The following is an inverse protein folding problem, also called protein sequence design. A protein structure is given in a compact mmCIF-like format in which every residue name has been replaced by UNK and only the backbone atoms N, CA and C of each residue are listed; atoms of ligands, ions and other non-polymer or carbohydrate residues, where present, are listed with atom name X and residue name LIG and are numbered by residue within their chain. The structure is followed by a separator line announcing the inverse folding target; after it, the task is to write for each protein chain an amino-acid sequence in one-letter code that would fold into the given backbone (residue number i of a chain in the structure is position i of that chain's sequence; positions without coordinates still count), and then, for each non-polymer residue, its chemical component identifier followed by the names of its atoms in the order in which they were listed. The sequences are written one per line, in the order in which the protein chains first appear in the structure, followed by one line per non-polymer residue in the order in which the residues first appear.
data_IF_148822299881
#
_entry.id   IF_148822299881
#
_cell.length_a   1.000
_cell.length_b   1.000
_cell.length_c   1.000
_cell.angle_alpha   90.00
_cell.angle_beta   90.00
_cell.angle_gamma   90.00
#
_symmetry.space_group_name_H-M   'P 1'
#
loop_
_entity.id
_entity.type
_entity.pdbx_description
1 polymer ?
#
# COMPACT_ATOMS: atom_id res chain seq x y z
N UNK A 1 -56.62 24.68 -30.77
CA UNK A 1 -55.33 23.65 -30.96
C UNK A 1 -54.91 22.92 -29.85
N UNK A 2 -54.97 21.84 -30.48
CA UNK A 2 -54.15 20.45 -29.40
C UNK A 2 -53.14 20.44 -28.52
N UNK A 3 -53.46 21.19 -27.30
CA UNK A 3 -52.11 20.99 -26.32
C UNK A 3 -51.55 19.45 -26.16
N UNK A 4 -52.57 18.41 -26.42
CA UNK A 4 -52.17 16.62 -26.26
C UNK A 4 -51.42 16.05 -26.56
N UNK A 5 -50.45 16.56 -27.97
CA UNK A 5 -49.48 15.90 -28.43
C UNK A 5 -48.16 16.74 -27.49
N UNK A 6 -48.40 17.37 -27.33
CA UNK A 6 -47.03 17.76 -26.79
C UNK A 6 -46.60 17.90 -25.42
N UNK A 7 -47.70 17.38 -24.30
CA UNK A 7 -47.77 16.90 -23.10
C UNK A 7 -47.53 15.72 -23.11
N UNK A 8 -47.86 14.86 -24.00
CA UNK A 8 -47.44 12.88 -24.09
C UNK A 8 -45.89 12.93 -24.10
N UNK A 9 -44.98 13.75 -25.44
CA UNK A 9 -44.12 13.53 -25.81
C UNK A 9 -42.97 13.95 -24.63
N UNK A 10 -43.35 15.12 -23.78
CA UNK A 10 -42.78 15.52 -22.52
C UNK A 10 -42.73 14.39 -21.71
N UNK A 11 -43.65 13.81 -21.09
CA UNK A 11 -43.87 12.52 -20.14
C UNK A 11 -43.13 11.85 -20.70
N UNK A 12 -43.15 11.24 -21.87
CA UNK A 12 -42.14 10.35 -22.67
C UNK A 12 -40.86 10.54 -22.07
N UNK A 13 -40.08 12.00 -22.48
CA UNK A 13 -38.89 12.16 -22.31
C UNK A 13 -38.48 11.99 -20.82
N UNK A 14 -39.42 12.72 -19.81
CA UNK A 14 -39.37 12.88 -18.37
C UNK A 14 -39.13 11.16 -18.38
N UNK A 15 -40.12 10.19 -18.56
CA UNK A 15 -40.04 8.73 -17.89
C UNK A 15 -38.40 8.43 -18.87
N UNK A 16 -38.12 8.34 -19.74
CA UNK A 16 -36.31 7.92 -20.22
C UNK A 16 -35.69 8.31 -19.45
N UNK A 17 -36.02 9.66 -19.61
CA UNK A 17 -34.91 10.51 -18.24
C UNK A 17 -34.82 9.69 -16.77
N UNK A 18 -35.98 9.46 -16.05
CA UNK A 18 -36.41 9.24 -14.80
C UNK A 18 -35.21 7.51 -15.25
N UNK A 19 -35.85 6.51 -16.13
CA UNK A 19 -35.42 5.17 -16.56
C UNK A 19 -33.89 5.08 -16.52
N UNK A 20 -33.21 6.17 -17.00
CA UNK A 20 -31.98 6.01 -17.68
C UNK A 20 -30.94 6.68 -15.69
N UNK A 21 -31.49 7.36 -14.81
CA UNK A 21 -31.51 7.64 -14.20
C UNK A 21 -31.24 6.14 -13.37
N UNK A 22 -32.38 5.93 -13.22
CA UNK A 22 -32.87 4.76 -12.25
C UNK A 22 -32.05 3.12 -12.55
N UNK A 23 -31.69 3.12 -14.09
CA UNK A 23 -30.77 2.27 -14.44
C UNK A 23 -29.09 2.27 -14.07
N UNK A 24 -28.99 4.00 -14.90
CA UNK A 24 -27.61 4.17 -13.79
C UNK A 24 -27.55 4.14 -12.34
N UNK A 25 -28.22 4.27 -11.22
CA UNK A 25 -28.30 4.09 -9.80
C UNK A 25 -28.27 2.54 -9.73
N UNK A 26 -28.83 1.84 -10.52
CA UNK A 26 -29.15 0.18 -10.05
C UNK A 26 -27.28 -0.31 -10.63
N UNK A 27 -27.05 0.30 -12.03
CA UNK A 27 -25.73 -0.10 -12.27
C UNK A 27 -24.29 0.04 -11.09
N UNK A 28 -25.07 1.22 -10.47
CA UNK A 28 -23.68 1.02 -9.39
C UNK A 28 -23.76 0.68 -8.20
N UNK A 29 -25.29 0.54 -7.80
CA UNK A 29 -25.45 -0.22 -6.46
C UNK A 29 -25.15 -1.41 -6.79
N UNK A 30 -24.72 -2.01 -7.86
CA UNK A 30 -24.60 -3.50 -8.02
C UNK A 30 -23.10 -3.93 -8.81
N UNK A 31 -22.30 -2.65 -8.78
CA UNK A 31 -20.74 -2.86 -9.22
C UNK A 31 -20.38 -3.50 -8.26
N UNK A 32 -19.79 -4.77 -8.68
CA UNK A 32 -18.81 -5.88 -7.79
C UNK A 32 -17.49 -4.87 -6.79
N UNK A 33 -17.36 -5.15 -5.92
CA UNK A 33 -16.08 -4.81 -5.07
C UNK A 33 -14.71 -4.66 -6.27
N UNK A 34 -14.75 -6.06 -7.17
CA UNK A 34 -13.72 -5.84 -7.95
C UNK A 34 -13.36 -4.97 -8.94
N UNK A 35 -14.93 -5.01 -9.35
CA UNK A 35 -15.12 -3.58 -10.26
C UNK A 35 -14.53 -1.94 -10.09
N UNK A 36 -15.30 -1.77 -8.89
CA UNK A 36 -14.63 -0.69 -8.12
C UNK A 36 -13.14 -0.70 -7.96
N UNK A 37 -12.64 -1.12 -7.07
CA UNK A 37 -11.18 -1.42 -7.66
C UNK A 37 -10.32 -1.38 -8.65
N UNK A 38 -10.64 -2.24 -9.80
CA UNK A 38 -10.14 -2.30 -10.85
C UNK A 38 -10.28 -0.88 -11.68
N UNK A 39 -11.54 -0.15 -11.25
CA UNK A 39 -11.87 1.74 -12.24
C UNK A 39 -11.11 2.36 -11.48
N UNK A 40 -10.54 2.17 -9.70
CA UNK A 40 -9.89 2.91 -9.34
C UNK A 40 -8.25 2.76 -9.31
N UNK A 41 -7.86 1.55 -9.63
CA UNK A 41 -6.79 1.30 -9.98
C UNK A 41 -5.96 1.93 -11.45
N UNK A 42 -7.08 2.47 -12.30
CA UNK A 42 -6.67 3.20 -13.22
C UNK A 42 -6.33 4.66 -12.95
N UNK A 43 -6.86 5.31 -11.98
CA UNK A 43 -6.17 6.51 -11.88
C UNK A 43 -5.32 6.65 -10.67
N UNK A 44 -4.64 5.32 -10.31
CA UNK A 44 -3.40 5.55 -9.76
C UNK A 44 -2.53 6.14 -9.94
N UNK A 45 -1.71 6.70 -9.51
CA UNK A 45 -0.55 7.49 -9.92
C UNK A 45 1.07 7.03 -9.27
N UNK A 46 2.01 6.48 -10.04
CA UNK A 46 2.87 6.10 -9.56
C UNK A 46 3.66 7.34 -8.67
N UNK A 47 4.11 6.30 -7.17
CA UNK A 47 4.14 6.99 -6.19
C UNK A 47 5.55 6.53 -5.42
N UNK A 48 6.31 6.99 -4.72
CA UNK A 48 7.22 6.05 -4.12
C UNK A 48 7.08 7.20 -2.37
N UNK A 49 7.06 6.61 -1.15
CA UNK A 49 6.98 6.85 0.23
C UNK A 49 8.14 6.53 0.68
N UNK A 50 8.87 7.05 1.88
CA UNK A 50 10.14 6.67 2.47
C UNK A 50 9.48 7.08 3.65
N UNK A 51 10.26 6.74 4.89
CA UNK A 51 9.45 5.83 6.23
C UNK A 51 11.01 5.69 6.92
N UNK A 52 10.86 6.40 8.36
CA UNK A 52 11.63 6.20 9.23
C UNK A 52 11.00 4.97 9.94
N UNK A 53 12.01 4.10 10.19
CA UNK A 53 11.59 3.15 11.07
C UNK A 53 12.26 3.20 12.92
N UNK A 54 11.22 3.48 13.66
CA UNK A 54 11.56 3.66 15.19
C UNK A 54 11.09 2.54 15.93
N UNK A 55 11.91 2.27 16.95
CA UNK A 55 11.63 1.20 18.01
C UNK A 55 11.68 2.14 19.29
N UNK A 56 10.42 1.88 20.46
CA UNK A 56 10.89 2.77 20.77
C UNK A 56 11.35 4.34 21.45
N UNK A 57 10.97 5.41 20.04
CA UNK A 57 11.41 5.84 19.79
C UNK A 57 13.18 6.30 19.33
N UNK A 58 13.61 5.01 19.40
CA UNK A 58 15.19 5.03 18.76
C UNK A 58 14.68 4.28 17.19
N UNK A 59 15.73 4.63 16.09
CA UNK A 59 15.79 4.96 14.77
C UNK A 59 16.56 3.78 14.70
N UNK A 60 15.86 2.61 14.22
CA UNK A 60 16.52 1.40 13.99
C UNK A 60 16.29 0.84 12.36
N UNK A 61 15.85 2.22 11.49
CA UNK A 61 16.16 1.75 10.49
C UNK A 61 15.10 2.66 9.26
N UNK A 62 15.02 2.20 8.20
CA UNK A 62 14.64 2.92 7.26
C UNK A 62 13.45 1.92 5.73
N UNK A 63 12.69 2.51 5.72
CA UNK A 63 11.55 1.82 4.50
C UNK A 63 11.44 2.45 3.54
N UNK A 64 10.85 2.45 2.15
CA UNK A 64 10.61 2.93 1.05
C UNK A 64 8.78 1.65 0.95
N UNK A 65 8.21 2.57 0.30
CA UNK A 65 6.91 1.86 -0.43
C UNK A 65 6.79 2.48 -1.98
N UNK A 66 6.89 1.56 -2.80
CA UNK A 66 6.27 2.28 -4.14
C UNK A 66 5.49 1.28 -4.90
N UNK A 67 4.46 2.33 -5.59
CA UNK A 67 3.28 1.49 -6.38
C UNK A 67 3.79 2.36 -7.46
N UNK A 68 4.16 1.79 -8.56
CA UNK A 68 4.12 1.47 -10.03
C UNK A 68 2.96 1.19 -11.20
N UNK A 69 2.46 1.99 -11.82
CA UNK A 69 1.58 1.18 -13.11
C UNK A 69 2.25 0.69 -14.33
N UNK A 70 2.02 -0.21 -14.70
CA UNK A 70 2.56 -0.18 -16.22
C UNK A 70 0.88 0.06 -16.97
N UNK A 71 1.30 -1.06 -18.45
CA UNK A 71 -0.36 -0.56 -19.07
C UNK A 71 -1.08 -1.96 -18.67
N UNK A 72 -0.38 -2.78 -18.17
CA UNK A 72 -1.22 -3.97 -17.93
C UNK A 72 -1.42 -4.58 -16.59
N UNK A 73 -0.22 -4.20 -15.61
CA UNK A 73 -0.32 -4.39 -14.25
C UNK A 73 0.38 -3.43 -12.94
N UNK A 74 0.24 -3.64 -11.95
CA UNK A 74 0.01 -2.55 -11.16
C UNK A 74 1.44 -3.38 -10.01
N UNK A 75 2.18 -2.87 -9.62
CA UNK A 75 3.73 -3.34 -8.94
C UNK A 75 3.45 -2.88 -7.99
N UNK A 76 3.69 -3.24 -6.96
CA UNK A 76 4.25 -2.65 -5.38
C UNK A 76 5.61 -3.12 -4.89
N UNK A 77 6.33 -1.82 -4.29
CA UNK A 77 7.66 -2.35 -4.32
C UNK A 77 8.25 -1.97 -2.67
N UNK A 78 8.31 -2.87 -1.64
CA UNK A 78 8.44 -2.70 -0.18
C UNK A 78 9.50 -2.67 0.08
N UNK A 79 10.51 -2.22 0.65
CA UNK A 79 11.70 -2.15 1.10
C UNK A 79 12.04 -1.72 2.62
N UNK A 80 12.73 -2.81 3.26
CA UNK A 80 13.11 -2.03 4.52
C UNK A 80 15.02 -2.56 4.70
N UNK A 81 15.28 -1.51 5.78
CA UNK A 81 16.70 -1.93 5.84
C UNK A 81 16.61 -1.46 7.49
N UNK A 82 17.45 -2.07 7.94
CA UNK A 82 17.70 -1.34 9.91
C UNK A 82 18.16 -2.43 10.37
N UNK A 83 18.60 -2.36 11.73
CA UNK A 83 19.23 -2.92 12.48
C UNK A 83 18.07 -3.14 13.57
N UNK A 84 17.53 -4.67 13.48
CA UNK A 84 16.87 -5.44 14.25
C UNK A 84 17.35 -5.85 15.45
N UNK A 85 16.65 -6.22 16.26
CA UNK A 85 17.39 -7.09 17.38
C UNK A 85 17.17 -8.49 17.61
N UNK A 86 18.00 -9.37 17.18
CA UNK A 86 17.75 -10.45 17.22
C UNK A 86 18.93 -11.25 17.84
N UNK A 87 18.42 -11.55 19.11
CA UNK A 87 18.85 -12.14 20.32
C UNK A 87 19.22 -10.66 21.20
N UNK A 88 20.13 -10.96 21.60
CA UNK A 88 20.86 -9.82 22.47
C UNK A 88 21.79 -9.12 21.70
N UNK A 89 21.99 -8.82 20.21
CA UNK A 89 22.53 -7.84 19.54
C UNK A 89 21.77 -7.41 18.21
N UNK A 90 21.59 -6.47 17.84
CA UNK A 90 21.41 -5.65 17.02
C UNK A 90 21.98 -6.36 15.64
N UNK A 91 21.05 -6.91 14.64
CA UNK A 91 21.50 -7.86 13.33
C UNK A 91 20.60 -6.69 12.40
N UNK A 92 22.08 -6.56 11.69
CA UNK A 92 21.30 -5.60 9.92
C UNK A 92 20.61 -6.71 9.45
N UNK A 93 19.25 -5.86 9.24
CA UNK A 93 18.41 -7.04 8.32
C UNK A 93 18.09 -6.04 7.16
N UNK A 94 18.00 -6.32 5.77
CA UNK A 94 16.94 -6.03 4.80
C UNK A 94 15.94 -7.10 4.28
N UNK A 95 14.58 -6.68 3.72
CA UNK A 95 13.67 -7.18 3.46
C UNK A 95 12.83 -6.00 1.97
N UNK A 96 12.99 -6.70 1.38
CA UNK A 96 12.62 -6.69 -0.19
C UNK A 96 11.23 -7.38 -0.43
N UNK A 97 9.75 -6.49 -0.49
CA UNK A 97 8.66 -7.35 -1.06
C UNK A 97 8.28 -6.39 -2.51
N UNK A 98 8.07 -7.84 -3.31
CA UNK A 98 7.86 -6.95 -4.67
C UNK A 98 6.38 -7.67 -5.10
N UNK A 99 5.26 -6.95 -5.19
CA UNK A 99 3.95 -7.54 -5.71
C UNK A 99 3.40 -7.15 -6.75
N UNK A 100 3.27 -8.04 -7.65
CA UNK A 100 2.82 -7.75 -8.73
C UNK A 100 1.34 -7.95 -8.90
N UNK A 101 0.23 -7.22 -9.43
CA UNK A 101 -1.30 -7.64 -9.52
C UNK A 101 -1.70 -7.56 -11.28
N UNK A 102 -2.75 -7.92 -11.28
CA UNK A 102 -3.76 -7.76 -12.88
C UNK A 102 -3.87 -5.78 -12.25
N UNK A 103 -4.63 -4.99 -13.73
CA UNK A 103 -5.40 -4.25 -13.27
C UNK A 103 -6.44 -4.15 -12.59
N UNK A 104 -6.87 -5.30 -12.37
CA UNK A 104 -8.47 -6.02 -11.48
C UNK A 104 -7.70 -5.79 -9.94
N UNK A 105 -6.68 -5.60 -9.57
CA UNK A 105 -6.21 -5.46 -8.27
C UNK A 105 -6.30 -7.12 -7.58
N UNK A 106 -6.38 -8.18 -8.72
CA UNK A 106 -5.70 -9.72 -8.32
C UNK A 106 -4.32 -9.73 -8.25
N UNK A 107 -3.82 -10.11 -6.87
CA UNK A 107 -2.62 -11.09 -7.16
C UNK A 107 -2.21 -12.02 -7.98
N UNK A 108 -1.44 -11.53 -9.07
CA UNK A 108 -0.38 -12.64 -9.80
C UNK A 108 0.42 -12.90 -9.32
N UNK A 109 1.59 -12.58 -8.97
CA UNK A 109 2.87 -12.78 -7.98
C UNK A 109 3.20 -12.16 -6.70
N UNK A 110 4.50 -12.69 -5.83
CA UNK A 110 4.35 -12.18 -4.71
C UNK A 110 6.00 -12.46 -4.60
N UNK A 111 6.95 -12.25 -4.40
CA UNK A 111 8.12 -12.48 -4.41
C UNK A 111 8.50 -11.58 -2.93
N UNK A 112 9.23 -12.08 -1.98
CA UNK A 112 9.90 -11.75 -0.42
C UNK A 112 10.96 -12.03 -0.05
N UNK A 113 11.96 -11.19 -0.02
CA UNK A 113 13.73 -11.33 0.00
C UNK A 113 13.90 -10.87 1.61
N UNK A 114 14.86 -11.74 2.60
CA UNK A 114 14.68 -11.10 3.44
C UNK A 114 16.67 -11.68 3.62
N UNK A 115 17.29 -10.37 3.68
CA UNK A 115 18.46 -10.82 3.82
C UNK A 115 18.71 -10.11 5.61
N UNK A 116 19.83 -11.38 5.72
CA UNK A 116 20.40 -11.25 7.00
C UNK A 116 21.20 -12.00 6.81
N UNK A 117 22.47 -11.11 8.11
CA UNK A 117 23.97 -12.04 8.43
C UNK A 117 24.22 -13.94 8.23
N UNK A 118 23.01 -14.46 8.76
CA UNK A 118 23.24 -15.27 9.16
C UNK A 118 22.58 -16.47 8.29
N UNK A 119 21.52 -16.27 8.08
CA UNK A 119 20.19 -16.89 6.75
C UNK A 119 19.57 -15.75 6.25
N UNK A 120 19.56 -16.04 5.26
CA UNK A 120 18.93 -15.57 3.88
C UNK A 120 17.48 -16.26 3.54
N UNK A 121 16.58 -15.77 3.33
CA UNK A 121 14.72 -16.73 3.45
C UNK A 121 14.28 -15.50 2.19
N UNK A 122 13.64 -16.40 1.58
CA UNK A 122 12.80 -16.01 -0.03
C UNK A 122 11.68 -17.15 -0.02
N UNK A 123 10.48 -15.52 -0.33
CA UNK A 123 9.66 -16.14 -0.56
C UNK A 123 9.11 -16.11 -1.92
N UNK A 124 8.81 -16.99 -2.54
CA UNK A 124 8.08 -17.01 -4.06
C UNK A 124 6.50 -17.37 -3.56
N UNK A 125 5.48 -16.71 -4.15
CA UNK A 125 4.23 -17.05 -4.70
C UNK A 125 3.66 -16.69 -5.68
N UNK A 126 2.72 -17.79 -6.05
CA UNK A 126 2.21 -16.76 -7.33
C UNK A 126 0.70 -17.63 -7.46
N UNK A 127 -0.22 -16.51 -8.23
CA UNK A 127 -2.05 -17.16 -7.88
C UNK A 127 -1.82 -18.12 -9.65
N UNK A 128 -3.02 -19.56 -8.98
CA UNK A 128 -3.08 -20.48 -10.12
C UNK A 128 -4.22 -20.32 -10.05
N UNK A 129 -5.12 -20.75 -11.14
CA UNK A 129 -6.30 -20.77 -11.31
C UNK A 129 -7.63 -20.08 -10.50
N UNK A 130 -7.14 -18.46 -10.28
CA UNK A 130 -7.50 -17.29 -10.07
C UNK A 130 -7.88 -17.05 -8.34
N UNK A 131 -7.89 -18.59 -7.92
CA UNK A 131 -8.54 -19.18 -6.17
C UNK A 131 -7.55 -19.95 -6.08
N UNK A 132 -6.83 -20.13 -6.40
CA UNK A 132 -5.30 -20.94 -5.65
C UNK A 132 -4.05 -20.26 -5.85
N UNK A 133 -3.36 -20.11 -4.17
CA UNK A 133 -2.33 -19.84 -4.55
C UNK A 133 -0.94 -20.28 -3.95
N UNK A 134 -0.33 -20.58 -4.83
CA UNK A 134 1.24 -21.72 -4.87
C UNK A 134 2.03 -21.02 -3.92
N UNK A 135 2.70 -20.81 -3.00
CA UNK A 135 3.47 -20.77 -2.04
C UNK A 135 5.04 -21.79 -1.92
N UNK A 136 5.79 -21.16 -2.63
CA UNK A 136 7.80 -21.61 -2.70
C UNK A 136 8.09 -21.35 -1.68
N UNK A 137 9.00 -21.59 -0.66
CA UNK A 137 10.08 -21.26 0.00
C UNK A 137 11.68 -21.67 -0.50
N UNK A 138 12.78 -20.76 0.00
CA UNK A 138 13.52 -21.53 -0.76
C UNK A 138 14.87 -22.60 0.26
N UNK A 139 14.90 -23.62 -0.74
CA UNK A 139 15.60 -24.58 0.71
C UNK A 139 16.24 -24.64 1.16
N UNK A 140 17.43 -23.50 1.08
CA UNK A 140 18.57 -23.21 1.80
C UNK A 140 18.22 -22.60 3.37
N UNK A 141 17.20 -22.25 3.53
CA UNK A 141 16.32 -21.71 5.06
C UNK A 141 15.68 -22.89 5.92
N UNK A 142 16.01 -24.34 5.34
CA UNK A 142 15.42 -24.97 6.39
C UNK A 142 13.90 -25.13 6.00
N UNK A 143 13.87 -25.58 4.50
CA UNK A 143 12.66 -25.98 3.67
C UNK A 143 10.88 -26.17 4.37
N UNK A 144 10.31 -25.39 4.09
CA UNK A 144 8.84 -25.64 3.98
C UNK A 144 8.86 -26.44 2.82
N UNK A 145 7.65 -26.97 2.66
CA UNK A 145 7.06 -27.62 1.75
C UNK A 145 6.36 -26.61 1.14
N UNK A 146 6.30 -26.22 -0.42
CA UNK A 146 5.57 -25.77 -1.06
C UNK A 146 3.86 -26.25 -0.62
N UNK A 147 3.28 -25.07 -0.76
CA UNK A 147 1.76 -25.35 -0.12
C UNK A 147 0.83 -24.27 -1.10
N UNK A 148 -0.29 -24.83 -1.03
CA UNK A 148 -1.47 -24.36 -1.89
C UNK A 148 -2.47 -23.88 -1.03
N UNK A 149 -2.70 -22.67 -0.91
CA UNK A 149 -3.69 -21.66 -0.09
C UNK A 149 -5.02 -21.56 -1.00
N UNK A 150 -6.34 -22.39 -0.81
CA UNK A 150 -7.33 -21.51 -1.48
C UNK A 150 -7.85 -20.10 -1.05
N UNK A 151 -8.31 -19.47 -1.70
CA UNK A 151 -8.84 -17.87 -1.00
C UNK A 151 -10.51 -17.34 -2.31
N UNK A 152 -10.59 -16.60 -1.47
CA UNK A 152 -11.75 -15.86 -2.47
C UNK A 152 -11.37 -14.86 -3.41
N UNK A 153 -11.95 -14.59 -4.32
CA UNK A 153 -11.17 -13.47 -5.23
C UNK A 153 -10.88 -12.21 -4.81
N UNK A 154 -9.52 -11.73 -5.12
CA UNK A 154 -9.49 -11.06 -4.77
C UNK A 154 -8.21 -10.80 -3.33
N UNK A 155 -7.21 -11.25 -3.52
CA UNK A 155 -5.81 -11.33 -2.78
C UNK A 155 -5.28 -10.25 -2.72
N UNK A 156 -4.64 -9.72 -1.15
CA UNK A 156 -4.04 -8.81 -0.97
C UNK A 156 -2.52 -9.25 -0.32
N UNK A 157 -1.86 -8.23 -0.30
CA UNK A 157 -0.47 -8.44 0.72
C UNK A 157 -0.64 -7.41 1.53
N UNK A 158 0.00 -7.24 2.83
CA UNK A 158 -0.71 -6.23 3.77
C UNK A 158 -0.46 -5.04 3.66
N UNK A 159 0.95 -4.85 2.64
CA UNK A 159 1.46 -3.65 2.10
C UNK A 159 0.48 -2.95 1.27
N UNK A 160 -0.84 -3.47 0.45
CA UNK A 160 -1.43 -3.14 -0.55
C UNK A 160 -3.14 -3.07 0.30
N UNK A 161 -3.55 -3.30 1.42
CA UNK A 161 -4.69 -3.62 2.14
C UNK A 161 -5.13 -2.16 2.36
N UNK A 162 -4.63 -0.94 2.99
CA UNK A 162 -4.96 0.53 3.39
C UNK A 162 -5.27 0.95 2.03
N UNK A 163 -4.62 0.72 1.01
CA UNK A 163 -4.71 0.71 -0.59
C UNK A 163 -6.21 0.36 -1.07
N UNK A 164 -6.53 -0.97 -1.30
CA UNK A 164 -7.61 -1.63 -1.56
C UNK A 164 -8.91 -1.06 -0.43
N UNK A 165 -8.47 -0.89 0.62
CA UNK A 165 -9.82 -0.16 1.57
C UNK A 165 -9.93 0.79 1.28
N UNK A 166 -9.02 2.02 1.26
CA UNK A 166 -9.40 3.56 0.78
C UNK A 166 -10.11 3.55 -0.20
N UNK A 167 -9.79 2.88 -1.35
CA UNK A 167 -9.78 3.10 -2.86
C UNK A 167 -11.56 2.54 -2.69
N UNK A 168 -11.85 1.85 -1.97
CA UNK A 168 -13.13 0.55 -2.10
C UNK A 168 -14.68 1.42 -1.49
N UNK A 169 -14.04 2.69 -1.46
CA UNK A 169 -15.19 3.88 -0.81
C UNK A 169 -15.17 5.03 -0.40
N UNK A 170 -15.80 6.05 -0.32
CA UNK A 170 -15.37 7.05 0.71
C UNK A 170 -14.93 7.06 2.11
N UNK A 171 -13.67 7.26 2.82
CA UNK A 171 -13.57 7.06 4.21
C UNK A 171 -14.93 7.55 5.11
N UNK A 172 -15.30 7.02 5.83
CA UNK A 172 -16.21 7.04 6.97
C UNK A 172 -15.23 6.65 8.14
N UNK A 173 -15.80 7.45 9.55
CA UNK A 173 -15.22 6.69 10.60
C UNK A 173 -16.28 5.33 10.91
N UNK A 174 -16.52 4.05 11.51
CA UNK A 174 -17.26 3.40 11.67
C UNK A 174 -17.07 2.04 10.59
N UNK A 175 -16.57 2.81 9.04
CA UNK A 175 -16.91 1.51 8.28
C UNK A 175 -15.69 0.37 8.52
N UNK A 176 -16.32 -0.66 7.75
CA UNK A 176 -15.89 -1.83 8.55
C UNK A 176 -15.70 -2.61 6.50
N UNK A 177 -14.93 -3.27 6.34
CA UNK A 177 -14.77 -4.09 5.59
C UNK A 177 -13.42 -5.11 5.20
N UNK A 178 -13.87 -6.58 5.09
CA UNK A 178 -12.99 -7.80 5.43
C UNK A 178 -12.44 -8.02 4.13
N UNK A 179 -10.96 -8.14 4.06
CA UNK A 179 -10.18 -8.68 3.07
C UNK A 179 -9.23 -10.14 3.44
N UNK A 180 -8.93 -10.82 1.98
CA UNK A 180 -8.25 -11.83 1.68
C UNK A 180 -6.99 -11.53 2.18
N UNK A 181 -6.08 -11.53 2.75
CA UNK A 181 -4.55 -11.51 2.65
C UNK A 181 -3.75 -12.25 3.15
N UNK A 182 -2.75 -12.36 2.13
CA UNK A 182 -1.60 -13.67 2.64
C UNK A 182 -0.78 -13.09 3.23
N UNK A 183 -0.67 -13.53 4.66
CA UNK A 183 0.23 -13.37 5.80
C UNK A 183 1.94 -13.60 5.48
N UNK A 184 2.84 -13.46 5.03
CA UNK A 184 3.84 -13.99 5.07
C UNK A 184 4.68 -14.59 6.37
N UNK A 185 4.22 -13.97 7.24
CA UNK A 185 5.28 -14.59 8.34
C UNK A 185 4.23 -15.71 9.09
N UNK A 186 2.66 -15.81 8.61
CA UNK A 186 2.41 -17.13 9.38
C UNK A 186 2.11 -18.40 8.07
N UNK A 187 2.50 -17.58 6.82
CA UNK A 187 1.98 -18.10 5.70
C UNK A 187 0.54 -18.57 5.31
N UNK A 188 -0.28 -17.98 6.02
CA UNK A 188 -1.36 -18.24 5.67
C UNK A 188 -2.05 -17.82 5.26
N UNK A 189 -3.51 -17.39 4.57
CA UNK A 189 -4.49 -17.12 3.84
C UNK A 189 -5.61 -16.06 5.21
N UNK A 190 -5.37 -14.79 5.83
CA UNK A 190 -6.18 -14.50 6.81
C UNK A 190 -7.06 -13.78 6.24
N UNK A 191 -8.22 -13.48 7.01
CA UNK A 191 -9.52 -12.76 6.94
C UNK A 191 -9.68 -11.54 7.39
N UNK A 192 -8.88 -10.76 8.23
CA UNK A 192 -8.92 -9.18 8.86
C UNK A 192 -9.96 -8.39 8.68
N UNK A 193 -11.02 -8.15 9.75
CA UNK A 193 -11.33 -7.10 9.29
C UNK A 193 -11.45 -5.40 9.70
N UNK A 194 -10.82 -4.90 9.18
CA UNK A 194 -10.43 -3.62 8.72
C UNK A 194 -11.59 -2.61 9.01
N UNK A 195 -11.56 -1.72 9.87
CA UNK A 195 -12.31 -0.63 10.62
C UNK A 195 -11.00 1.03 10.32
N UNK A 196 -11.96 1.93 9.99
CA UNK A 196 -11.70 3.18 10.13
C UNK A 196 -12.20 3.90 11.94
N UNK A 197 -11.30 4.00 12.73
CA UNK A 197 -11.67 4.14 13.73
C UNK A 197 -11.79 5.75 14.54
N UNK A 198 -10.66 6.30 13.53
CA UNK A 198 -10.49 7.81 13.37
C UNK A 198 -9.71 8.27 12.58
N UNK A 199 -9.75 9.78 12.83
CA UNK A 199 -9.25 10.96 11.51
C UNK A 199 -8.87 11.93 12.35
N UNK A 200 -7.58 12.14 11.38
CA UNK A 200 -6.47 13.27 11.90
C UNK A 200 -5.93 14.28 10.71
N UNK A 201 -5.03 14.93 11.16
CA UNK A 201 -4.14 16.08 10.13
C UNK A 201 -2.82 15.39 10.95
N UNK A 202 -1.67 15.64 9.97
CA UNK A 202 -0.54 15.37 9.72
C UNK A 202 0.47 16.02 9.03
N UNK A 203 1.82 16.33 9.89
CA UNK A 203 2.23 17.09 9.11
C UNK A 203 3.38 16.03 8.51
N UNK A 204 3.53 16.40 7.34
CA UNK A 204 4.44 15.56 7.10
C UNK A 204 5.83 16.15 6.23
N UNK A 205 6.63 15.72 6.25
CA UNK A 205 8.21 15.93 5.61
C UNK A 205 8.25 15.63 4.26
N UNK A 206 7.89 16.70 3.37
CA UNK A 206 8.00 16.02 1.85
C UNK A 206 9.09 16.25 1.07
N UNK A 207 10.33 17.17 1.36
CA UNK A 207 11.73 17.34 1.13
C UNK A 207 12.49 17.57 2.66
N UNK A 208 13.67 17.75 1.60
CA UNK A 208 15.33 17.80 2.71
C UNK A 208 16.10 18.32 2.00
N UNK A 209 16.58 19.66 2.62
CA UNK A 209 17.72 19.97 2.31
C UNK A 209 18.94 19.83 3.21
N UNK A 210 20.03 19.79 2.83
CA UNK A 210 21.05 20.13 3.60
C UNK A 210 21.60 21.52 4.49
N UNK A 211 21.96 21.64 5.54
CA UNK A 211 22.26 22.33 6.34
C UNK A 211 23.44 22.82 6.34
N UNK A 212 23.63 23.86 6.73
CA UNK A 212 25.24 24.13 7.22
C UNK A 212 26.09 23.62 7.86
N UNK A 213 26.03 22.34 8.46
CA UNK A 213 26.43 21.72 8.87
C UNK A 213 26.87 20.24 8.73
N UNK A 214 26.20 20.40 7.41
CA UNK A 214 26.30 18.80 6.53
C UNK A 214 25.16 18.14 6.81
N UNK A 215 24.13 18.13 8.04
CA UNK A 215 22.88 17.75 8.41
C UNK A 215 21.99 17.68 7.08
N UNK A 216 20.94 16.71 6.62
CA UNK A 216 20.07 16.71 6.43
C UNK A 216 18.84 17.06 7.22
N UNK A 217 18.41 18.16 6.78
CA UNK A 217 16.82 19.00 7.52
C UNK A 217 15.87 19.33 6.69
N UNK A 218 14.72 18.93 7.18
CA UNK A 218 13.31 19.28 6.79
C UNK A 218 13.62 20.92 5.90
N UNK A 219 12.87 21.00 4.57
CA UNK A 219 13.05 21.96 3.54
C UNK A 219 11.55 22.26 3.33
N UNK A 220 10.74 21.27 3.57
CA UNK A 220 9.21 21.68 2.76
C UNK A 220 8.39 20.34 3.83
N UNK A 221 7.19 20.94 4.78
CA UNK A 221 6.40 20.35 5.16
C UNK A 221 5.35 20.20 4.36
N UNK A 222 4.12 19.08 4.62
CA UNK A 222 3.20 19.59 3.74
C UNK A 222 2.38 19.13 5.06
N UNK A 223 0.93 19.43 4.76
CA UNK A 223 -0.37 18.83 5.63
C UNK A 223 -1.35 17.78 5.18
N UNK A 224 -0.98 16.49 5.98
CA UNK A 224 -2.02 15.55 5.24
C UNK A 224 -3.13 14.95 6.01
N UNK A 225 -3.97 15.10 5.59
CA UNK A 225 -5.39 14.68 5.95
C UNK A 225 -5.42 12.76 6.59
N UNK A 226 -5.59 11.98 7.54
CA UNK A 226 -5.53 10.67 7.27
C UNK A 226 -6.53 10.20 8.58
N UNK A 227 -6.82 8.91 8.25
CA UNK A 227 -7.85 7.63 8.28
C UNK A 227 -7.17 6.86 9.44
N UNK A 228 -7.02 6.54 10.48
CA UNK A 228 -6.95 5.33 11.28
C UNK A 228 -7.36 4.12 11.49
N UNK A 229 -6.92 3.19 10.24
CA UNK A 229 -7.31 2.04 10.09
C UNK A 229 -6.77 1.33 11.41
N UNK A 230 -7.58 0.32 11.98
CA UNK A 230 -7.47 -0.89 13.07
C UNK A 230 -8.26 -2.04 12.38
N UNK A 231 -7.56 -3.32 12.94
CA UNK A 231 -7.80 -4.20 12.78
C UNK A 231 -7.22 -5.35 11.97
N UNK A 232 -5.75 -4.70 11.36
CA UNK A 232 -5.11 -5.39 10.36
C UNK A 232 -4.44 -7.07 11.29
N UNK A 233 -3.80 -7.73 10.69
CA UNK A 233 -3.11 -9.24 11.47
C UNK A 233 -1.95 -8.37 12.21
N UNK A 234 -1.98 -8.74 12.91
CA UNK A 234 -0.70 -8.69 14.17
C UNK A 234 -0.72 -7.95 15.32
N UNK A 235 -2.33 -6.96 14.90
CA UNK A 235 -2.09 -5.50 16.18
C UNK A 235 -1.92 -4.31 15.33
N UNK A 236 -1.45 -4.94 13.72
CA UNK A 236 -0.45 -3.42 13.12
C UNK A 236 -1.73 -2.25 13.42
N UNK A 237 -1.54 -1.43 13.47
CA UNK A 237 -2.65 0.04 12.91
C UNK A 237 -1.84 0.96 12.17
N UNK A 238 -2.93 2.08 11.37
CA UNK A 238 -1.82 2.74 10.68
C UNK A 238 -2.75 3.96 10.16
N UNK A 239 -2.25 5.03 10.20
CA UNK A 239 -2.90 6.51 9.37
C UNK A 239 -2.82 6.41 8.16
N UNK A 240 -3.48 6.44 7.61
CA UNK A 240 -3.42 6.26 5.87
C UNK A 240 -4.16 7.56 5.39
N UNK A 241 -3.12 8.10 4.25
CA UNK A 241 -4.81 8.88 3.58
C UNK A 241 -5.51 8.92 2.69
N UNK A 242 -6.31 9.73 1.70
CA UNK A 242 -7.42 9.09 0.98
C UNK A 242 -6.58 8.38 -0.25
N UNK A 243 -5.81 8.21 -0.47
CA UNK A 243 -5.44 7.00 -1.42
C UNK A 243 -4.94 5.85 -0.53
N UNK A 244 -4.79 5.90 0.58
CA UNK A 244 -4.45 4.70 1.19
C UNK A 244 -2.92 4.39 1.44
N UNK A 245 -2.24 5.74 1.54
CA UNK A 245 -1.09 5.19 1.73
C UNK A 245 -0.56 5.53 3.14
N UNK A 246 0.02 5.15 3.85
CA UNK A 246 0.53 5.29 5.36
C UNK A 246 1.21 6.61 5.45
N UNK A 247 1.08 7.13 6.38
CA UNK A 247 1.33 8.56 7.12
C UNK A 247 1.78 7.81 8.26
N UNK A 248 1.34 7.39 9.14
CA UNK A 248 2.49 6.61 10.33
C UNK A 248 1.53 5.15 10.16
N UNK A 249 2.14 4.45 10.83
CA UNK A 249 1.69 2.66 11.26
C UNK A 249 2.32 2.44 12.51
N UNK A 250 2.08 1.45 13.36
CA UNK A 250 2.65 1.03 14.60
C UNK A 250 1.99 0.09 14.40
N UNK A 251 3.10 -1.16 15.13
CA UNK A 251 3.06 -2.37 14.99
C UNK A 251 3.72 -3.50 16.01
N UNK A 252 3.00 -2.92 17.69
CA UNK A 252 4.00 -3.30 18.93
C UNK A 252 4.76 -2.28 19.09
N UNK A 253 5.91 -2.17 19.38
CA UNK A 253 7.18 -1.24 20.23
C UNK A 253 7.67 -0.36 18.27
N UNK A 254 7.40 -0.73 17.34
CA UNK A 254 7.51 -0.06 15.83
C UNK A 254 6.80 0.87 15.77
N UNK A 255 7.26 1.87 15.07
CA UNK A 255 6.58 2.37 14.27
C UNK A 255 7.33 3.49 12.90
N UNK A 256 6.71 3.27 11.66
CA UNK A 256 6.88 3.58 10.78
C UNK A 256 6.35 5.16 10.69
N UNK A 257 6.89 6.30 10.47
CA UNK A 257 6.51 7.44 10.05
C UNK A 257 7.04 7.91 8.94
N UNK A 258 5.85 8.31 7.65
CA UNK A 258 6.40 9.48 6.69
C UNK A 258 7.56 10.26 6.64
N UNK A 259 8.44 10.26 5.89
CA UNK A 259 9.60 10.94 5.67
C UNK A 259 9.80 11.67 4.31
N UNK A 260 10.90 12.68 3.93
CA UNK A 260 11.87 12.57 3.33
C UNK A 260 12.98 11.71 2.62
N UNK A 261 13.28 11.39 1.39
CA UNK A 261 14.17 10.52 1.09
C UNK A 261 15.21 10.73 2.30
N UNK A 262 15.97 11.48 2.14
CA UNK A 262 17.22 11.83 2.59
C UNK A 262 17.14 12.07 4.43
N UNK A 263 16.00 12.49 4.95
CA UNK A 263 15.73 11.59 6.41
C UNK A 263 15.75 10.64 6.58
N UNK A 264 15.25 9.55 5.99
CA UNK A 264 15.04 8.02 6.01
C UNK A 264 16.25 7.70 5.82
N UNK A 265 16.63 7.75 4.83
CA UNK A 265 18.20 7.18 4.24
C UNK A 265 19.39 7.47 4.65
N UNK A 266 19.61 8.75 4.25
CA UNK A 266 21.28 9.50 4.48
C UNK A 266 21.58 10.08 5.97
N UNK A 267 20.44 10.06 6.82
CA UNK A 267 20.58 10.18 8.14
C UNK A 267 20.86 9.48 9.20
N UNK A 268 20.79 8.27 8.61
CA UNK A 268 20.90 6.70 9.23
C UNK A 268 21.90 6.42 8.83
N UNK A 269 22.71 5.64 10.33
CA UNK A 269 23.81 4.83 10.45
C UNK A 269 23.57 4.04 9.29
N UNK A 270 22.42 3.53 8.64
CA UNK A 270 22.34 2.61 7.57
C UNK A 270 22.65 3.32 6.11
N UNK A 271 24.34 2.80 6.01
CA UNK A 271 25.45 3.15 4.60
C UNK A 271 24.23 3.59 3.69
N UNK A 272 24.65 4.32 2.54
CA UNK A 272 24.12 4.69 1.50
C UNK A 272 24.67 3.49 0.52
N UNK A 273 25.43 2.73 0.82
CA UNK A 273 25.70 1.22 -0.41
C UNK A 273 24.22 -0.01 0.34
N UNK A 274 23.43 0.34 1.00
CA UNK A 274 22.75 -0.73 1.20
C UNK A 274 21.25 -0.16 0.52
N UNK A 275 21.11 0.44 -0.09
CA UNK A 275 19.87 1.20 -1.18
C UNK A 275 19.35 0.95 -2.38
N UNK A 276 18.90 0.07 -2.57
CA UNK A 276 18.63 -0.07 -3.53
C UNK A 276 18.44 0.86 -5.01
N UNK A 277 19.30 0.41 -6.26
CA UNK A 277 19.71 1.58 -7.36
C UNK A 277 18.43 2.23 -7.93
N UNK A 278 17.26 1.15 -7.82
CA UNK A 278 16.14 1.79 -8.06
C UNK A 278 14.64 3.01 -6.77
N UNK A 279 15.50 2.32 -5.56
CA UNK A 279 14.70 3.36 -5.01
C UNK A 279 15.78 4.70 -4.79
N UNK A 280 16.84 5.08 -5.29
CA UNK A 280 17.60 6.40 -5.20
C UNK A 280 17.49 6.54 -6.56
N UNK A 281 17.29 5.24 -7.61
CA UNK A 281 16.60 6.52 -9.18
C UNK A 281 14.94 7.09 -9.11
N UNK A 282 14.39 6.30 -8.22
CA UNK A 282 13.18 6.75 -8.46
C UNK A 282 13.02 8.42 -7.43
N UNK A 283 13.58 8.30 -6.40
CA UNK A 283 13.82 9.91 -5.45
C UNK A 283 14.68 10.88 -6.30
N UNK A 284 15.53 10.56 -7.57
CA UNK A 284 15.93 11.63 -8.35
C UNK A 284 15.29 11.92 -9.02
N UNK A 285 14.26 11.02 -9.75
CA UNK A 285 12.90 11.12 -10.83
C UNK A 285 12.01 12.34 -9.69
N UNK A 286 12.00 12.19 -9.10
CA UNK A 286 10.66 12.76 -8.05
C UNK A 286 11.75 14.22 -7.54
N UNK A 287 12.94 14.57 -7.49
CA UNK A 287 13.58 15.63 -7.78
C UNK A 287 13.74 16.63 -8.91
N UNK A 288 13.64 16.16 -10.22
CA UNK A 288 13.69 17.06 -11.57
C UNK A 288 12.14 17.05 -11.90
N UNK A 289 10.96 16.28 -11.34
CA UNK A 289 9.70 17.02 -11.34
C UNK A 289 9.18 18.11 -10.79
N UNK A 290 9.80 18.12 -9.33
CA UNK A 290 9.30 19.03 -8.53
C UNK A 290 10.09 20.19 -8.59
N UNK A 291 10.95 20.46 -9.68
CA UNK A 291 11.63 21.96 -10.23
C UNK A 291 11.23 22.33 -11.24
N UNK A 292 10.18 21.85 -11.96
CA UNK A 292 9.39 22.50 -12.91
C UNK A 292 8.47 23.21 -12.54
N UNK A 293 7.79 23.08 -11.25
CA UNK A 293 6.42 24.24 -11.07
C UNK A 293 7.09 24.89 -10.61
#
# INVERSE_FOLDING_TARGET
MNSQPRILVALVIVALWLGGIAMMLHRNANRSEAQQLAEVALRLQPATFYYTIDRNGTRIGAASSALDTTSNTLVSEDYFVGDYPAGNQPQRTSARWQTRLTRGFHLADLTIDIARQTRPFSINASVEEDTLLFVAGNKTSGGHPPAHYTFKPTLFTPSLVPVAFMLGGPPKIGRVQTYSVFDPTTRLVVRPALRISAESVFTVIDSAMMDRGGKWVAAHRDTVRAWRIDGAPHGVSAWVDDAGRIVVAQAGELTATRTAFELAFKNSSASADSVPAEVAKAAAIKRKTGKLK
#
